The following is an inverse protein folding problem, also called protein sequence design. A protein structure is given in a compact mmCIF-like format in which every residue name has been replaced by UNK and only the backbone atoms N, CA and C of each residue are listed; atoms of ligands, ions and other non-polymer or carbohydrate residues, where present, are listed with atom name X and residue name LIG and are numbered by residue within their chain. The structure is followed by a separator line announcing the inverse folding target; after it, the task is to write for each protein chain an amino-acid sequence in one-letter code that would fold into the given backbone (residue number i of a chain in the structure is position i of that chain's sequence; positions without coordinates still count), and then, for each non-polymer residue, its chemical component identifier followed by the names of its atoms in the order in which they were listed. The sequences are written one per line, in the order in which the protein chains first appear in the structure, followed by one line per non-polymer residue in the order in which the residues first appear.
data_IF_911433857607
#
_entry.id   IF_911433857607
#
_cell.length_a   1.000
_cell.length_b   1.000
_cell.length_c   1.000
_cell.angle_alpha   90.00
_cell.angle_beta   90.00
_cell.angle_gamma   90.00
#
_symmetry.space_group_name_H-M   'P 1'
#
loop_
_entity.id
_entity.type
_entity.pdbx_description
1 polymer ?
#
# COMPACT_ATOMS: atom_id res chain seq x y z
N UNK A 1 41.76 -75.78 -7.21
CA UNK A 1 39.95 -75.88 -7.84
C UNK A 1 39.41 -75.16 -6.67
N UNK A 2 39.91 -75.09 -5.36
CA UNK A 2 39.09 -74.02 -4.45
C UNK A 2 38.95 -72.73 -4.09
N UNK A 3 40.30 -72.30 -4.55
CA UNK A 3 40.31 -70.42 -4.71
C UNK A 3 39.25 -69.73 -5.54
N UNK A 4 39.33 -70.12 -6.95
CA UNK A 4 38.70 -69.59 -8.34
C UNK A 4 37.47 -69.69 -7.89
N UNK A 5 37.33 -70.55 -7.13
CA UNK A 5 35.79 -70.76 -6.66
C UNK A 5 35.18 -69.64 -5.91
N UNK A 6 36.31 -69.70 -4.57
CA UNK A 6 36.10 -68.32 -3.75
C UNK A 6 36.05 -67.21 -3.72
N UNK A 7 37.14 -66.93 -5.41
CA UNK A 7 37.16 -65.29 -6.17
C UNK A 7 36.09 -65.40 -6.46
N UNK A 8 35.41 -65.89 -7.79
CA UNK A 8 33.85 -66.02 -7.94
C UNK A 8 32.73 -65.77 -7.24
N UNK A 9 33.02 -66.25 -6.06
CA UNK A 9 32.04 -66.45 -5.35
C UNK A 9 32.07 -64.78 -4.48
N UNK A 10 32.82 -64.34 -4.02
CA UNK A 10 33.40 -63.03 -3.10
C UNK A 10 32.80 -61.82 -4.49
N UNK A 11 33.21 -62.44 -5.72
CA UNK A 11 32.56 -60.89 -6.79
C UNK A 11 31.25 -60.76 -6.60
N UNK A 12 30.14 -62.22 -6.94
CA UNK A 12 28.98 -62.44 -6.80
C UNK A 12 28.13 -61.88 -5.72
N UNK A 13 28.91 -62.26 -4.52
CA UNK A 13 28.45 -61.30 -3.23
C UNK A 13 28.88 -59.90 -3.26
N UNK A 14 29.89 -59.41 -3.92
CA UNK A 14 30.04 -57.75 -4.32
C UNK A 14 29.11 -57.35 -5.09
N UNK A 15 28.64 -57.94 -6.37
CA UNK A 15 28.03 -57.35 -7.17
C UNK A 15 26.39 -57.37 -6.60
N UNK A 16 26.30 -58.16 -5.78
CA UNK A 16 24.78 -58.41 -5.46
C UNK A 16 24.55 -57.26 -4.16
N UNK A 17 25.44 -57.17 -3.10
CA UNK A 17 25.55 -55.93 -2.20
C UNK A 17 25.48 -54.49 -2.80
N UNK A 18 26.21 -54.67 -4.27
CA UNK A 18 26.51 -53.14 -5.23
C UNK A 18 24.96 -52.87 -5.63
N UNK A 19 24.29 -54.17 -6.31
CA UNK A 19 22.68 -53.74 -6.93
C UNK A 19 22.01 -53.22 -5.70
N UNK A 20 22.17 -53.88 -4.78
CA UNK A 20 21.09 -53.72 -3.10
C UNK A 20 21.22 -52.13 -2.77
N UNK A 21 22.26 -51.97 -3.20
CA UNK A 21 22.66 -50.17 -2.51
C UNK A 21 21.97 -49.48 -3.34
N UNK A 22 22.47 -50.14 -4.71
CA UNK A 22 22.10 -48.87 -6.03
C UNK A 22 20.01 -48.67 -6.29
N UNK A 23 20.22 -50.19 -6.13
CA UNK A 23 18.39 -50.09 -5.88
C UNK A 23 17.62 -49.74 -4.54
N UNK A 24 18.40 -49.59 -3.47
CA UNK A 24 17.84 -49.00 -2.54
C UNK A 24 17.78 -47.29 -2.86
N UNK A 25 19.37 -46.99 -3.07
CA UNK A 25 19.14 -45.55 -3.50
C UNK A 25 18.58 -45.29 -4.41
N UNK A 26 18.11 -45.74 -5.22
CA UNK A 26 16.67 -45.14 -6.19
C UNK A 26 15.81 -45.16 -5.84
N UNK A 27 14.98 -46.19 -5.01
CA UNK A 27 13.85 -46.00 -4.41
C UNK A 27 14.00 -45.23 -3.65
N UNK A 28 14.86 -44.59 -2.83
CA UNK A 28 14.61 -43.65 -1.99
C UNK A 28 14.49 -42.50 -2.79
N UNK A 29 15.25 -42.06 -3.69
CA UNK A 29 15.76 -41.00 -4.85
C UNK A 29 13.80 -40.63 -5.41
N UNK A 30 13.35 -41.92 -5.75
CA UNK A 30 11.83 -41.99 -6.51
C UNK A 30 10.90 -41.39 -5.65
N UNK A 31 11.16 -42.16 -3.70
CA UNK A 31 10.52 -41.73 -2.93
C UNK A 31 10.80 -39.93 -2.45
N UNK A 32 11.70 -40.12 -2.35
CA UNK A 32 12.07 -37.70 -2.29
C UNK A 32 11.78 -37.24 -3.36
N UNK A 33 11.68 -37.98 -4.50
CA UNK A 33 11.38 -36.91 -5.47
C UNK A 33 10.00 -37.36 -5.96
N UNK A 34 9.47 -38.11 -5.47
CA UNK A 34 7.63 -38.05 -5.60
C UNK A 34 6.49 -37.35 -4.79
N UNK A 35 7.55 -37.60 -3.59
CA UNK A 35 6.97 -36.24 -2.25
C UNK A 35 7.53 -34.92 -2.50
N UNK A 36 8.42 -34.72 -2.97
CA UNK A 36 8.82 -33.05 -3.78
C UNK A 36 7.79 -32.68 -4.89
N UNK A 37 7.37 -33.55 -5.86
CA UNK A 37 6.13 -33.26 -6.99
C UNK A 37 5.03 -33.48 -6.25
N UNK A 38 5.16 -34.10 -5.25
CA UNK A 38 3.51 -34.07 -4.74
C UNK A 38 3.48 -33.01 -3.72
N UNK A 39 4.58 -32.26 -3.42
CA UNK A 39 4.65 -30.50 -2.67
C UNK A 39 4.94 -29.96 -3.24
N UNK A 40 4.91 -29.75 -4.54
CA UNK A 40 4.61 -28.40 -5.97
C UNK A 40 3.37 -29.30 -6.84
N UNK A 41 3.06 -29.87 -6.42
CA UNK A 41 1.39 -30.14 -7.55
C UNK A 41 0.44 -29.19 -7.96
N UNK A 42 0.65 -28.23 -7.07
CA UNK A 42 0.05 -27.59 -7.92
C UNK A 42 0.76 -26.35 -9.13
N UNK A 43 1.97 -26.19 -8.43
CA UNK A 43 2.68 -25.30 -9.20
C UNK A 43 3.21 -25.57 -11.02
N UNK A 44 3.35 -27.16 -10.49
CA UNK A 44 4.03 -27.96 -12.13
C UNK A 44 2.00 -27.93 -12.64
N UNK A 45 1.29 -28.09 -12.27
CA UNK A 45 -0.14 -28.07 -12.80
C UNK A 45 -0.22 -27.03 -13.47
N UNK A 46 0.17 -25.60 -12.83
CA UNK A 46 0.04 -24.52 -13.25
C UNK A 46 0.67 -24.23 -14.29
N UNK A 47 1.81 -24.87 -14.61
CA UNK A 47 3.27 -24.75 -15.55
C UNK A 47 2.67 -25.66 -16.65
N UNK A 48 2.22 -27.18 -16.74
CA UNK A 48 2.03 -28.34 -17.48
C UNK A 48 1.20 -27.88 -18.39
N UNK A 49 -0.23 -27.69 -17.45
CA UNK A 49 -1.53 -27.53 -17.90
C UNK A 49 -1.76 -26.41 -18.06
N UNK A 50 -2.01 -25.52 -18.42
CA UNK A 50 -1.93 -23.69 -18.18
C UNK A 50 -3.90 -23.79 -18.94
N UNK A 51 -4.23 -23.47 -17.55
CA UNK A 51 -6.01 -23.05 -18.11
C UNK A 51 -6.23 -22.59 -19.74
N UNK A 52 -7.20 -23.13 -20.43
CA UNK A 52 -7.85 -22.38 -21.59
C UNK A 52 -8.71 -21.38 -20.86
N UNK A 53 -7.85 -19.70 -21.36
CA UNK A 53 -8.33 -18.91 -21.09
C UNK A 53 -8.79 -18.31 -22.36
N UNK A 54 -10.31 -18.21 -22.06
CA UNK A 54 -11.32 -17.19 -23.11
C UNK A 54 -10.77 -15.74 -23.05
N UNK A 55 -9.90 -15.30 -23.54
CA UNK A 55 -9.52 -13.76 -23.67
C UNK A 55 -10.16 -13.06 -23.60
N UNK A 56 -11.32 -12.52 -24.43
CA UNK A 56 -12.44 -11.83 -24.72
C UNK A 56 -13.43 -11.95 -23.11
N UNK A 57 -13.75 -12.84 -22.90
CA UNK A 57 -14.54 -13.38 -21.50
C UNK A 57 -13.41 -12.66 -20.16
N UNK A 58 -12.24 -12.78 -20.18
CA UNK A 58 -11.25 -12.44 -19.57
C UNK A 58 -11.38 -11.17 -19.40
N UNK A 59 -11.26 -10.13 -20.67
CA UNK A 59 -11.56 -8.68 -20.84
C UNK A 59 -12.74 -8.22 -20.12
N UNK A 60 -13.55 -8.64 -21.17
CA UNK A 60 -14.44 -8.42 -20.25
C UNK A 60 -15.01 -8.14 -18.97
N UNK A 61 -15.14 -9.52 -18.21
CA UNK A 61 -15.11 -9.27 -16.49
C UNK A 61 -14.26 -8.72 -16.00
N UNK A 62 -12.85 -8.42 -16.05
CA UNK A 62 -12.05 -7.23 -15.66
C UNK A 62 -12.56 -5.96 -15.86
N UNK A 63 -12.72 -5.67 -17.05
CA UNK A 63 -13.27 -4.30 -17.23
C UNK A 63 -14.77 -4.14 -16.56
N UNK A 64 -15.67 -5.03 -16.13
CA UNK A 64 -16.37 -5.03 -15.46
C UNK A 64 -16.26 -4.99 -13.98
N UNK A 65 -15.27 -5.79 -13.14
CA UNK A 65 -14.98 -5.69 -12.14
C UNK A 65 -14.29 -3.97 -12.01
N UNK A 66 -13.52 -3.84 -12.17
CA UNK A 66 -13.13 -2.44 -12.67
C UNK A 66 -14.24 -1.38 -12.42
N UNK A 67 -14.86 -1.39 -12.93
CA UNK A 67 -16.19 -0.50 -13.18
C UNK A 67 -17.18 -0.66 -11.89
N UNK A 68 -17.49 -1.77 -11.34
CA UNK A 68 -17.96 -2.11 -10.31
C UNK A 68 -17.27 -1.66 -8.74
N UNK A 69 -15.85 -1.60 -9.02
CA UNK A 69 -14.80 -1.63 -8.13
C UNK A 69 -15.20 0.14 -6.92
N UNK A 70 -15.33 0.95 -9.00
CA UNK A 70 -14.87 2.83 -9.32
C UNK A 70 -16.36 3.20 -8.02
N UNK A 71 -17.77 2.18 -8.96
CA UNK A 71 -18.68 2.65 -8.14
C UNK A 71 -18.94 1.97 -6.42
N UNK A 72 -18.13 1.46 -6.15
CA UNK A 72 -18.04 0.71 -4.62
C UNK A 72 -17.21 2.22 -3.83
N UNK A 73 -16.26 2.56 -4.58
CA UNK A 73 -15.71 3.86 -4.12
C UNK A 73 -16.52 4.85 -4.11
N UNK A 74 -17.24 5.55 -5.10
CA UNK A 74 -18.06 6.75 -5.14
C UNK A 74 -19.77 6.14 -4.24
N UNK A 75 -19.89 5.07 -3.62
CA UNK A 75 -20.90 4.78 -2.92
C UNK A 75 -20.57 4.51 -1.29
N UNK A 76 -18.94 3.58 -1.27
CA UNK A 76 -18.80 3.83 -0.01
C UNK A 76 -17.50 4.88 0.79
N UNK A 77 -17.16 5.25 -0.08
CA UNK A 77 -16.28 7.00 0.21
C UNK A 77 -17.56 7.80 1.35
N UNK A 78 -16.66 8.00 2.60
CA UNK A 78 -17.44 8.66 3.76
C UNK A 78 -16.91 10.20 3.49
N UNK A 79 -17.40 11.10 3.31
CA UNK A 79 -17.57 12.59 3.86
C UNK A 79 -17.53 12.48 5.45
N UNK A 80 -16.69 12.61 6.08
CA UNK A 80 -16.52 12.18 7.59
C UNK A 80 -16.78 14.18 8.24
N UNK A 81 -16.56 15.14 7.60
CA UNK A 81 -16.26 16.70 7.58
C UNK A 81 -16.83 17.29 6.10
N UNK A 82 -16.85 18.51 6.69
CA UNK A 82 -16.98 19.61 5.00
C UNK A 82 -17.47 20.57 5.75
N UNK A 83 -16.98 22.17 6.07
CA UNK A 83 -17.04 23.27 6.22
C UNK A 83 -17.40 24.02 5.18
N UNK A 84 -17.89 23.52 3.98
CA UNK A 84 -18.67 24.17 2.70
C UNK A 84 -17.67 24.04 1.61
N UNK A 85 -16.14 23.75 2.23
CA UNK A 85 -15.48 23.41 0.83
C UNK A 85 -15.35 22.22 -0.38
N UNK A 86 -15.98 21.21 0.02
CA UNK A 86 -16.30 20.83 -1.12
C UNK A 86 -18.09 20.45 -1.57
N UNK A 87 -18.03 20.59 -3.02
CA UNK A 87 -17.61 20.25 -4.20
C UNK A 87 -16.26 21.41 -4.28
N UNK A 88 -15.21 20.99 -4.86
CA UNK A 88 -14.32 21.89 -5.67
C UNK A 88 -15.00 22.69 -6.89
N UNK A 89 -14.61 23.90 -7.27
CA UNK A 89 -14.90 23.96 -8.83
C UNK A 89 -13.61 23.48 -9.80
N UNK A 90 -14.13 22.72 -10.52
CA UNK A 90 -13.72 21.59 -11.69
C UNK A 90 -13.01 23.14 -12.28
N UNK A 91 -13.80 24.31 -12.68
CA UNK A 91 -13.31 25.50 -13.63
C UNK A 91 -12.50 26.38 -12.97
N UNK A 92 -12.04 26.43 -11.94
CA UNK A 92 -11.18 27.31 -11.11
C UNK A 92 -10.18 26.32 -10.47
N UNK A 93 -10.10 24.94 -9.61
CA UNK A 93 -9.46 24.67 -9.00
C UNK A 93 -8.94 23.54 -9.76
N UNK A 94 -7.36 23.89 -10.80
CA UNK A 94 -6.96 22.79 -11.83
C UNK A 94 -5.78 22.69 -11.29
N UNK A 95 -5.39 23.13 -9.57
CA UNK A 95 -3.64 22.74 -9.59
C UNK A 95 -3.78 21.94 -7.76
N UNK A 96 -3.14 21.49 -7.73
CA UNK A 96 -3.46 21.07 -6.26
C UNK A 96 -2.16 20.64 -6.11
N UNK A 97 -2.20 20.47 -4.37
CA UNK A 97 -0.90 19.93 -3.73
C UNK A 97 -1.18 18.93 -2.43
N UNK A 98 -0.36 17.95 -3.29
CA UNK A 98 -0.74 16.61 -1.94
C UNK A 98 0.33 16.25 -1.17
N UNK A 99 0.34 16.25 -0.51
CA UNK A 99 1.25 16.47 1.07
C UNK A 99 0.75 15.12 1.86
N UNK A 100 1.98 14.84 3.16
CA UNK A 100 1.62 13.13 3.28
C UNK A 100 2.29 12.20 2.45
N UNK A 101 3.49 11.59 3.11
CA UNK A 101 4.59 10.87 2.24
C UNK A 101 3.42 9.42 1.57
N UNK A 102 2.47 9.40 2.37
CA UNK A 102 1.30 8.15 2.39
C UNK A 102 0.54 8.85 0.86
N UNK A 103 1.07 10.18 0.03
CA UNK A 103 0.43 10.12 -1.12
C UNK A 103 1.22 9.42 -2.10
N UNK A 104 2.44 8.85 -1.90
CA UNK A 104 3.51 8.56 -2.89
C UNK A 104 3.78 6.75 -2.61
N UNK A 105 2.90 6.42 -0.94
CA UNK A 105 2.73 4.86 -0.83
C UNK A 105 1.38 4.79 -0.27
N UNK A 106 0.05 4.71 -1.37
CA UNK A 106 -0.45 4.89 -0.87
C UNK A 106 -1.36 3.22 -0.48
N UNK A 107 -1.95 3.20 -0.06
CA UNK A 107 -2.28 2.19 0.93
C UNK A 107 -3.55 1.49 -0.01
N UNK A 108 -3.51 0.28 -0.82
CA UNK A 108 -4.27 -0.56 -1.65
C UNK A 108 -4.84 -1.15 -1.09
N UNK A 109 -4.59 -2.09 -0.07
CA UNK A 109 -4.92 -2.94 0.20
C UNK A 109 -3.87 -3.16 1.42
N UNK A 110 -4.10 -4.77 2.61
CA UNK A 110 -3.22 -5.19 3.54
C UNK A 110 -1.71 -5.92 2.65
N UNK A 111 -0.82 -6.21 3.06
CA UNK A 111 0.48 -6.60 2.15
C UNK A 111 1.32 -7.45 3.51
N UNK A 112 2.24 -7.66 2.77
CA UNK A 112 2.98 -8.25 3.18
C UNK A 112 3.04 -9.89 3.89
N UNK A 113 4.37 -10.79 4.14
CA UNK A 113 4.23 -11.71 5.03
C UNK A 113 3.33 -12.15 6.10
N UNK A 114 2.57 -12.90 6.43
CA UNK A 114 1.62 -13.29 7.50
C UNK A 114 0.73 -11.92 7.50
N UNK A 115 0.45 -11.27 6.34
CA UNK A 115 -0.74 -10.30 6.13
C UNK A 115 -1.86 -11.52 5.04
N UNK A 116 -3.43 -11.12 5.03
CA UNK A 116 -4.25 -11.59 4.53
C UNK A 116 -5.04 -10.04 3.73
N UNK A 117 -4.92 -10.06 2.62
CA UNK A 117 -5.90 -8.75 2.08
C UNK A 117 -4.81 -8.38 1.10
N UNK A 118 -3.65 -8.86 0.56
CA UNK A 118 -3.02 -8.32 -0.48
C UNK A 118 -3.58 -8.03 -1.91
N UNK A 119 -3.51 -7.02 -2.69
CA UNK A 119 -4.53 -6.99 -3.78
C UNK A 119 -3.22 -6.92 -4.78
N UNK A 120 -3.31 -7.13 -6.27
CA UNK A 120 -2.59 -7.32 -7.65
C UNK A 120 -3.48 -6.76 -8.31
N UNK A 121 -2.44 -5.90 -9.14
CA UNK A 121 -3.48 -5.90 -10.62
C UNK A 121 -3.68 -7.44 -11.27
N UNK A 122 -4.46 -7.29 -12.77
CA UNK A 122 -4.67 -8.52 -13.16
C UNK A 122 -3.87 -9.22 -13.95
N UNK A 123 -2.91 -8.36 -14.73
CA UNK A 123 -1.77 -8.30 -15.71
C UNK A 123 -0.47 -8.25 -14.41
N UNK A 124 -0.54 -8.60 -13.88
CA UNK A 124 0.91 -8.13 -12.86
C UNK A 124 1.66 -6.65 -12.89
N UNK A 125 0.82 -5.98 -13.76
CA UNK A 125 1.67 -4.53 -14.00
C UNK A 125 1.23 -3.39 -12.45
N UNK A 126 1.94 -3.74 -12.23
CA UNK A 126 1.59 -2.51 -10.78
C UNK A 126 1.78 -0.78 -10.54
N UNK A 127 2.56 -0.69 -11.94
CA UNK A 127 2.77 0.91 -12.47
C UNK A 127 1.06 1.51 -12.60
N UNK A 128 0.44 0.18 -13.15
CA UNK A 128 -0.93 0.68 -13.41
C UNK A 128 -2.36 0.44 -12.06
N UNK A 129 -1.52 0.75 -10.88
CA UNK A 129 -2.60 1.04 -9.92
C UNK A 129 -2.43 2.50 -9.40
N UNK A 130 -3.51 2.59 -9.37
CA UNK A 130 -4.32 4.36 -9.11
C UNK A 130 -3.97 4.42 -7.54
N UNK A 131 -2.94 5.34 -7.21
CA UNK A 131 -3.35 6.36 -6.08
C UNK A 131 -4.01 7.76 -6.23
N UNK A 132 -4.26 8.53 -5.41
CA UNK A 132 -4.75 9.60 -5.61
C UNK A 132 -4.05 10.32 -6.49
N UNK A 133 -3.18 10.79 -6.24
CA UNK A 133 -2.24 11.63 -7.57
C UNK A 133 -2.92 11.44 -8.72
N UNK A 134 -2.31 10.29 -9.32
CA UNK A 134 -2.50 9.45 -10.55
C UNK A 134 -4.14 9.52 -10.62
N UNK A 135 -5.25 9.39 -10.04
CA UNK A 135 -6.31 9.61 -9.95
C UNK A 135 -6.65 10.84 -10.18
N UNK A 136 -6.36 11.80 -9.59
CA UNK A 136 -6.49 13.62 -10.06
C UNK A 136 -5.49 13.73 -11.13
N UNK A 137 -4.76 13.37 -11.98
CA UNK A 137 -3.98 13.52 -12.91
C UNK A 137 -4.57 13.05 -14.09
N UNK A 138 -5.28 11.68 -14.28
CA UNK A 138 -6.08 11.34 -15.00
C UNK A 138 -7.31 12.36 -15.69
N UNK A 139 -7.80 12.32 -14.37
CA UNK A 139 -9.06 13.38 -14.31
C UNK A 139 -8.99 14.97 -14.71
N UNK A 140 -8.17 14.82 -14.84
CA UNK A 140 -6.97 16.21 -15.76
C UNK A 140 -6.83 17.66 -14.66
N UNK A 141 -6.32 17.27 -13.53
CA UNK A 141 -5.94 17.96 -12.35
C UNK A 141 -4.39 17.88 -12.16
N UNK A 142 -3.78 18.93 -11.81
CA UNK A 142 -2.39 19.38 -12.08
C UNK A 142 -2.02 18.75 -10.57
N UNK A 143 -0.96 17.97 -10.12
CA UNK A 143 -0.36 18.02 -9.10
C UNK A 143 1.18 18.79 -9.55
N UNK A 144 1.38 18.99 -7.84
CA UNK A 144 2.88 19.47 -7.40
C UNK A 144 4.03 18.24 -7.77
N UNK A 145 4.53 18.46 -9.00
CA UNK A 145 5.48 17.18 -9.08
C UNK A 145 6.72 17.38 -8.18
N UNK A 146 7.22 18.24 -7.70
CA UNK A 146 8.42 18.77 -7.07
C UNK A 146 7.94 18.16 -5.59
N UNK A 147 7.04 18.74 -4.82
CA UNK A 147 6.30 17.72 -3.74
C UNK A 147 6.61 16.72 -4.19
N UNK A 148 6.10 16.26 -4.87
CA UNK A 148 5.78 14.59 -4.95
C UNK A 148 7.44 13.66 -4.93
N UNK A 149 8.42 14.35 -5.75
CA UNK A 149 9.13 13.98 -5.96
C UNK A 149 10.44 13.88 -4.55
N UNK A 150 9.96 14.98 -3.95
CA UNK A 150 10.54 15.20 -2.47
C UNK A 150 10.11 13.62 -1.39
N UNK A 151 8.82 13.53 -1.49
CA UNK A 151 8.38 12.40 -0.64
C UNK A 151 8.59 11.05 -1.32
N UNK A 152 8.82 11.17 -2.43
CA UNK A 152 10.10 9.44 -2.77
C UNK A 152 11.56 9.69 -2.65
N UNK A 153 11.96 10.78 -2.51
CA UNK A 153 13.48 11.30 -1.79
C UNK A 153 13.20 10.67 -0.70
N UNK A 154 12.39 10.75 0.40
CA UNK A 154 12.29 10.90 2.03
C UNK A 154 12.56 9.36 2.19
N UNK A 155 11.40 9.09 1.79
CA UNK A 155 11.64 7.34 2.17
C UNK A 155 11.01 6.77 0.10
N UNK A 156 11.72 5.55 0.13
CA UNK A 156 11.47 4.83 -1.46
C UNK A 156 9.75 4.26 -0.98
N UNK A 157 8.76 4.02 -1.89
CA UNK A 157 7.41 3.72 -1.73
C UNK A 157 7.81 2.17 -1.40
N UNK A 158 7.23 1.55 -0.51
CA UNK A 158 7.31 0.34 -0.60
C UNK A 158 6.91 -0.84 -1.67
N UNK A 159 8.10 -0.73 -2.83
CA UNK A 159 7.99 -1.18 -3.88
C UNK A 159 6.77 -1.32 -5.08
N UNK A 160 5.52 -0.41 -4.07
CA UNK A 160 4.26 -0.14 -4.73
C UNK A 160 3.51 -1.44 -4.84
N UNK A 161 3.51 -2.17 -3.62
CA UNK A 161 3.53 -3.63 -3.85
C UNK A 161 3.90 -4.63 -4.91
N UNK A 162 5.03 -4.22 -5.38
CA UNK A 162 5.33 -5.22 -6.47
C UNK A 162 6.34 -6.41 -5.81
N UNK A 163 6.95 -6.24 -4.57
CA UNK A 163 8.30 -7.33 -3.90
C UNK A 163 8.40 -6.99 -2.82
N UNK A 164 6.90 -7.42 -2.22
CA UNK A 164 6.65 -7.29 -0.43
C UNK A 164 6.32 -8.41 -0.03
N UNK A 165 6.19 -9.74 -0.70
CA UNK A 165 6.04 -10.79 -0.43
C UNK A 165 6.65 -11.42 0.53
N UNK A 166 7.95 -11.13 0.65
CA UNK A 166 9.57 -11.00 1.73
C UNK A 166 9.24 -10.41 2.75
N UNK A 167 8.43 -9.52 2.56
CA UNK A 167 8.42 -8.27 3.56
C UNK A 167 7.50 -8.62 4.97
N UNK A 168 7.81 -8.82 6.02
CA UNK A 168 6.96 -8.83 7.13
C UNK A 168 5.75 -7.80 7.18
N UNK A 169 4.87 -7.76 7.53
CA UNK A 169 3.69 -6.62 7.63
C UNK A 169 4.26 -5.88 8.98
N UNK A 170 4.96 -5.99 10.00
CA UNK A 170 5.60 -5.30 10.65
C UNK A 170 6.74 -4.39 10.06
N UNK A 171 6.74 -4.42 9.29
CA UNK A 171 8.01 -4.00 8.22
C UNK A 171 6.96 -2.79 7.64
N UNK A 172 6.23 -2.94 7.15
CA UNK A 172 5.09 -1.95 6.76
C UNK A 172 3.93 -0.76 7.27
N UNK A 173 4.21 -0.99 9.27
CA UNK A 173 3.58 -0.64 9.82
C UNK A 173 4.29 0.99 10.13
N UNK A 174 5.45 0.77 10.38
CA UNK A 174 6.08 2.39 10.63
C UNK A 174 6.10 3.22 9.64
N UNK A 175 5.30 4.57 10.53
CA UNK A 175 4.96 5.79 10.32
C UNK A 175 6.54 6.61 9.51
N UNK A 176 6.46 6.92 8.47
CA UNK A 176 7.01 7.65 7.43
C UNK A 176 6.53 8.63 7.14
N UNK A 177 6.89 10.12 7.75
CA UNK A 177 6.88 11.41 7.26
C UNK A 177 7.73 12.47 7.86
N UNK A 178 8.13 13.14 7.07
CA UNK A 178 9.01 14.08 7.08
C UNK A 178 8.59 15.42 7.91
N UNK A 179 9.49 15.43 8.71
CA UNK A 179 9.21 16.92 9.74
C UNK A 179 9.12 18.26 8.63
N UNK A 180 7.80 18.54 8.30
CA UNK A 180 7.57 20.17 7.60
C UNK A 180 8.30 20.70 8.76
N UNK A 181 8.87 21.19 9.76
CA UNK A 181 9.45 22.31 10.77
C UNK A 181 10.71 22.02 10.40
N UNK A 182 11.33 21.04 10.00
CA UNK A 182 13.04 20.77 9.57
C UNK A 182 13.42 21.22 8.39
N UNK A 183 14.03 22.81 7.99
CA UNK A 183 14.33 23.04 6.79
C UNK A 183 15.73 23.12 6.34
N UNK A 184 16.32 22.32 7.54
CA UNK A 184 17.92 21.93 7.23
C UNK A 184 18.45 21.31 6.20
N UNK A 185 17.69 20.78 5.56
CA UNK A 185 17.62 19.80 4.23
C UNK A 185 17.85 20.11 2.64
N UNK A 186 18.09 19.47 1.85
CA UNK A 186 17.85 19.50 0.59
C UNK A 186 16.68 18.61 0.60
N UNK A 187 15.66 18.85 -0.80
CA UNK A 187 14.62 18.08 -1.79
C UNK A 187 14.64 17.13 -2.08
N UNK A 188 16.30 16.60 -2.60
CA UNK A 188 16.46 15.68 -2.59
C UNK A 188 17.07 14.44 -1.96
N UNK A 189 17.17 15.16 -0.17
CA UNK A 189 17.52 14.07 0.91
C UNK A 189 15.69 13.98 1.37
N UNK A 190 14.16 14.31 0.57
CA UNK A 190 13.32 14.51 0.99
C UNK A 190 12.91 15.27 2.52
N UNK A 191 13.77 16.60 2.35
CA UNK A 191 13.19 17.30 3.22
C UNK A 191 12.48 18.51 2.93
N UNK A 192 11.97 19.23 3.28
CA UNK A 192 10.80 20.83 2.91
C UNK A 192 11.76 21.69 2.88
N UNK A 193 12.28 22.27 2.00
CA UNK A 193 12.64 23.39 2.03
C UNK A 193 11.60 24.82 2.10
N UNK A 194 12.73 25.92 2.52
CA UNK A 194 12.02 27.01 2.88
C UNK A 194 11.40 27.27 1.07
N UNK A 195 12.39 26.94 0.23
CA UNK A 195 11.80 27.59 -1.49
C UNK A 195 11.25 26.44 -1.85
N UNK A 196 11.07 24.92 -1.68
CA UNK A 196 9.57 23.62 -1.73
C UNK A 196 8.57 24.38 -1.31
N UNK A 197 8.27 25.01 -0.31
CA UNK A 197 7.62 25.68 0.58
C UNK A 197 6.62 26.31 0.40
N UNK A 198 7.69 27.55 -0.05
CA UNK A 198 7.21 28.75 -0.89
C UNK A 198 6.82 28.18 -2.54
N UNK A 199 7.19 27.71 -3.20
CA UNK A 199 6.78 27.13 -4.20
C UNK A 199 5.28 26.46 -4.37
N UNK A 200 5.23 25.52 -3.18
CA UNK A 200 4.10 24.72 -2.87
C UNK A 200 2.94 26.21 -2.88
N UNK A 201 2.84 27.43 -2.30
CA UNK A 201 1.65 28.01 -2.52
C UNK A 201 1.87 29.11 -3.25
N UNK A 202 2.45 29.06 -4.46
CA UNK A 202 2.82 29.86 -5.42
C UNK A 202 1.77 28.52 -6.26
N UNK A 203 1.67 27.34 -6.07
CA UNK A 203 1.49 26.32 -6.92
C UNK A 203 -0.06 26.11 -7.23
N UNK A 204 -0.94 26.39 -5.48
CA UNK A 204 -2.24 26.25 -5.42
C UNK A 204 -2.38 26.43 -4.43
N UNK A 205 -3.42 26.91 -3.78
CA UNK A 205 -4.50 27.33 -2.58
C UNK A 205 -5.26 26.43 -1.84
N UNK A 206 -4.65 25.06 -2.73
CA UNK A 206 -5.68 24.10 -2.57
C UNK A 206 -4.32 23.13 -1.93
N UNK A 207 -4.81 22.31 -0.97
CA UNK A 207 -4.16 21.24 -0.51
C UNK A 207 -4.73 20.00 0.29
N UNK A 208 -4.57 19.06 -0.58
CA UNK A 208 -4.56 17.69 0.06
C UNK A 208 -3.98 16.65 1.16
N UNK A 209 -4.26 16.50 2.11
CA UNK A 209 -3.35 15.81 3.45
C UNK A 209 -3.40 14.11 3.30
N UNK A 210 -2.76 13.35 2.96
CA UNK A 210 -3.03 11.73 3.00
C UNK A 210 -2.41 10.93 4.15
N UNK A 211 -3.42 10.85 5.03
CA UNK A 211 -3.00 10.13 6.21
C UNK A 211 -2.86 8.48 6.05
N UNK A 212 -2.63 7.85 5.95
CA UNK A 212 -2.62 6.22 6.06
C UNK A 212 -2.47 5.56 6.65
N UNK A 213 -2.55 3.98 7.34
CA UNK A 213 -2.26 3.50 7.97
C UNK A 213 -2.42 1.92 7.03
N UNK A 214 -0.97 0.94 7.53
CA UNK A 214 -1.06 -0.49 7.21
C UNK A 214 -2.62 -0.72 7.64
N UNK A 215 -2.84 -2.18 7.63
CA UNK A 215 -3.62 -2.92 8.45
C UNK A 215 -3.61 -4.07 7.48
N UNK A 216 -3.75 -5.25 8.71
CA UNK A 216 -3.80 -6.94 8.47
C UNK A 216 -4.00 -7.78 9.38
N UNK A 217 -3.88 -9.11 8.98
CA UNK A 217 -3.43 -10.02 9.70
C UNK A 217 -2.05 -10.29 10.15
N UNK A 218 -1.85 -10.82 11.43
CA UNK A 218 -0.09 -10.97 12.34
C UNK A 218 0.14 -9.25 12.47
N UNK A 219 -0.93 -8.09 12.04
CA UNK A 219 -0.05 -6.81 12.88
C UNK A 219 -0.35 -6.38 14.32
N UNK A 220 0.32 -5.53 14.69
CA UNK A 220 -0.45 -5.23 16.02
C UNK A 220 -0.47 -3.27 15.46
N UNK A 221 -1.52 -3.23 15.87
CA UNK A 221 -2.12 -1.92 16.29
C UNK A 221 -1.85 -1.72 17.82
N UNK A 222 -0.62 -1.13 17.68
CA UNK A 222 0.39 -0.98 19.23
C UNK A 222 -0.28 0.44 19.85
N UNK A 223 -1.39 0.06 20.82
CA UNK A 223 -2.04 1.22 21.65
C UNK A 223 -1.15 1.88 22.69
N UNK A 224 0.09 2.08 22.44
CA UNK A 224 0.75 2.63 23.64
C UNK A 224 2.09 3.88 22.75
N UNK A 225 1.98 2.92 21.37
CA UNK A 225 3.46 3.16 20.70
C UNK A 225 3.24 3.73 19.19
N UNK A 226 4.19 4.55 18.56
CA UNK A 226 4.37 4.74 17.12
C UNK A 226 5.42 4.61 16.99
N UNK A 227 5.61 3.24 16.04
CA UNK A 227 6.96 2.72 15.73
C UNK A 227 7.21 4.19 14.06
N UNK A 228 8.70 4.87 13.96
CA UNK A 228 8.19 5.65 13.23
C UNK A 228 9.59 5.41 12.31
N UNK A 229 9.84 5.43 11.04
CA UNK A 229 11.23 5.24 9.81
C UNK A 229 11.21 6.85 9.12
N UNK A 230 12.64 7.28 8.77
CA UNK A 230 13.07 8.07 8.04
C UNK A 230 14.24 8.80 8.81
N UNK A 231 14.26 9.79 8.01
CA UNK A 231 15.69 10.58 8.46
C UNK A 231 14.98 11.08 9.83
N UNK A 232 15.93 11.03 11.10
CA UNK A 232 15.65 11.98 12.45
C UNK A 232 14.45 11.47 12.86
N UNK A 233 14.11 10.32 12.54
CA UNK A 233 12.80 9.72 12.73
C UNK A 233 12.75 9.23 14.39
N UNK A 234 12.17 9.66 15.41
CA UNK A 234 11.79 8.87 16.54
C UNK A 234 10.88 7.77 17.38
N UNK A 235 10.31 6.91 17.44
CA UNK A 235 9.77 6.36 18.03
C UNK A 235 8.74 7.13 18.79
N UNK A 236 7.15 7.43 19.22
CA UNK A 236 6.93 8.04 19.74
C UNK A 236 5.31 7.04 21.07
N UNK A 237 6.13 7.03 22.46
CA UNK A 237 5.28 6.14 23.19
C UNK A 237 4.53 6.85 24.14
N UNK A 238 4.00 8.24 23.27
CA UNK A 238 2.50 8.73 23.96
C UNK A 238 1.85 8.80 23.47
N UNK A 239 1.63 8.23 22.00
CA UNK A 239 0.69 8.26 21.05
C UNK A 239 0.59 6.81 20.65
N UNK A 240 -0.74 6.56 20.31
CA UNK A 240 -1.03 5.34 19.25
C UNK A 240 -1.19 5.31 18.05
N UNK A 241 -0.99 3.74 17.77
CA UNK A 241 -0.97 3.85 16.01
C UNK A 241 -2.21 4.26 15.00
N UNK A 242 -3.47 4.40 15.66
CA UNK A 242 -4.44 5.13 14.70
C UNK A 242 -4.74 6.30 15.39
N UNK A 243 -3.64 7.07 15.84
CA UNK A 243 -3.21 8.47 16.16
C UNK A 243 -2.99 9.24 15.27
N UNK A 244 -3.03 10.47 14.66
CA UNK A 244 -1.65 10.95 13.82
C UNK A 244 -0.57 11.39 14.24
N UNK A 245 0.50 11.06 14.08
CA UNK A 245 1.68 11.45 14.38
C UNK A 245 2.30 12.76 14.80
N UNK A 246 3.11 12.62 15.72
CA UNK A 246 3.62 14.50 15.40
C UNK A 246 4.17 15.20 14.41
N UNK A 247 4.62 14.63 13.39
CA UNK A 247 4.82 15.48 12.28
C UNK A 247 3.61 15.21 11.59
N UNK A 248 2.99 14.51 10.96
CA UNK A 248 1.43 14.77 10.92
C UNK A 248 0.61 15.10 10.98
N UNK A 249 0.65 15.82 12.67
CA UNK A 249 0.09 17.04 13.30
C UNK A 249 0.97 18.31 12.85
N UNK A 250 2.14 18.46 12.49
CA UNK A 250 2.96 19.51 12.19
C UNK A 250 2.61 20.07 11.10
N UNK A 251 2.59 18.78 9.98
CA UNK A 251 1.74 19.02 9.06
C UNK A 251 0.44 19.42 8.49
N UNK A 252 -0.15 19.11 9.03
CA UNK A 252 -1.71 19.60 9.12
C UNK A 252 -1.38 20.85 9.53
N UNK A 253 -1.22 21.29 10.69
CA UNK A 253 -1.46 22.63 11.17
C UNK A 253 -0.83 23.62 10.31
N UNK A 254 0.37 22.98 9.59
CA UNK A 254 0.85 23.98 8.62
C UNK A 254 0.06 23.85 7.13
N UNK A 255 -0.80 22.84 7.19
CA UNK A 255 -1.94 23.15 5.74
C UNK A 255 -3.02 24.17 5.88
N UNK A 256 -3.60 24.34 7.33
CA UNK A 256 -4.50 24.76 7.98
C UNK A 256 -4.18 25.99 7.92
N UNK A 257 -2.96 26.63 8.23
CA UNK A 257 -2.50 28.14 8.31
C UNK A 257 -1.85 28.45 6.79
N UNK A 258 -1.81 27.40 5.98
CA UNK A 258 -1.19 28.59 4.62
C UNK A 258 -2.14 27.96 3.59
N UNK A 259 -2.92 27.22 3.32
CA UNK A 259 -3.81 27.02 2.17
C UNK A 259 -5.56 27.39 2.52
N UNK A 260 -5.85 27.99 1.38
CA UNK A 260 -7.39 27.92 1.18
C UNK A 260 -8.55 27.02 1.75
N UNK A 261 -7.86 25.92 1.13
CA UNK A 261 -8.95 24.77 0.72
C UNK A 261 -7.97 23.66 1.32
N UNK A 262 -8.30 22.98 2.46
CA UNK A 262 -7.49 21.96 2.97
C UNK A 262 -8.25 20.54 3.31
N UNK A 263 -8.10 19.38 2.19
CA UNK A 263 -9.44 18.18 2.48
C UNK A 263 -7.95 17.26 2.77
N UNK A 264 -8.69 16.55 3.86
CA UNK A 264 -7.82 15.37 4.69
C UNK A 264 -8.28 14.31 4.29
N UNK A 265 -7.38 12.97 3.61
CA UNK A 265 -7.88 12.08 3.24
C UNK A 265 -7.20 10.64 4.19
N UNK A 266 -8.09 10.19 4.86
CA UNK A 266 -8.03 8.65 5.80
C UNK A 266 -8.20 7.67 4.74
N UNK A 267 -6.73 7.08 4.49
CA UNK A 267 -6.50 6.03 4.00
C UNK A 267 -6.17 5.02 4.85
N UNK A 268 -7.01 4.22 5.83
CA UNK A 268 -6.88 3.17 6.18
C UNK A 268 -8.31 2.15 6.38
N UNK A 269 -8.05 0.93 7.39
CA UNK A 269 -9.19 0.14 6.95
C UNK A 269 -9.82 0.33 8.71
N UNK A 270 -9.14 0.67 9.30
CA UNK A 270 -9.55 0.81 10.91
C UNK A 270 -10.36 2.11 11.30
N UNK A 271 -11.32 1.92 11.99
CA UNK A 271 -11.57 3.73 12.72
C UNK A 271 -10.15 4.44 12.79
N UNK A 272 -10.03 5.63 12.86
CA UNK A 272 -9.29 6.40 13.43
C UNK A 272 -9.49 7.13 14.09
N UNK A 273 -8.61 7.80 14.94
CA UNK A 273 -8.98 8.90 15.69
C UNK A 273 -9.01 10.42 15.11
N UNK A 274 -10.13 10.99 14.83
CA UNK A 274 -10.32 12.21 14.56
C UNK A 274 -10.64 13.36 15.11
N UNK A 275 -10.05 13.36 16.32
CA UNK A 275 -10.08 14.62 17.62
C UNK A 275 -9.28 15.61 16.57
N UNK A 276 -8.11 15.21 16.10
CA UNK A 276 -7.57 16.66 15.43
C UNK A 276 -8.06 17.44 14.50
N UNK A 277 -9.18 16.76 13.77
CA UNK A 277 -10.13 17.70 13.04
C UNK A 277 -10.93 19.22 13.33
N UNK A 278 -11.34 18.88 14.68
CA UNK A 278 -11.80 19.57 15.15
C UNK A 278 -10.41 21.16 16.27
N UNK A 279 -9.06 20.39 17.10
CA UNK A 279 -8.67 21.21 17.17
C UNK A 279 -7.31 21.80 16.54
N UNK A 280 -7.28 21.60 15.21
CA UNK A 280 -6.08 21.39 14.52
C UNK A 280 -7.30 22.93 13.42
N UNK A 281 -7.19 23.82 13.62
CA UNK A 281 -8.33 25.25 12.75
C UNK A 281 -7.74 25.05 11.22
N UNK A 282 -8.49 25.36 10.26
CA UNK A 282 -7.75 25.42 8.93
C UNK A 282 -7.94 24.50 8.30
N UNK A 283 -8.63 23.18 8.79
CA UNK A 283 -9.03 21.98 8.51
C UNK A 283 -10.62 21.54 7.62
N UNK A 284 -10.38 21.63 6.49
CA UNK A 284 -11.86 22.13 5.94
C UNK A 284 -12.72 20.86 5.50
N UNK A 285 -11.98 19.47 5.10
CA UNK A 285 -12.98 18.29 4.86
C UNK A 285 -12.21 17.25 5.20
N UNK A 286 -12.78 15.99 5.33
CA UNK A 286 -11.99 15.10 5.27
C UNK A 286 -12.73 13.71 5.23
N UNK A 287 -11.84 13.07 3.98
CA UNK A 287 -13.03 11.75 3.55
C UNK A 287 -12.13 10.43 4.29
N UNK A 288 -12.58 9.06 4.34
CA UNK A 288 -12.36 8.32 5.15
C UNK A 288 -12.46 7.28 3.49
N UNK A 289 -11.68 6.84 3.18
CA UNK A 289 -11.59 5.78 1.73
C UNK A 289 -11.35 4.53 1.90
N UNK A 290 -11.15 4.35 3.19
CA UNK A 290 -10.58 2.88 3.41
C UNK A 290 -9.63 1.84 2.80
N UNK A 291 -9.28 1.04 2.03
CA UNK A 291 -8.62 0.12 1.07
C UNK A 291 -9.21 0.49 -0.17
N UNK A 292 -8.48 0.83 -1.25
CA UNK A 292 -8.89 1.10 -2.45
C UNK A 292 -8.80 0.10 -3.33
N UNK A 293 -8.62 -0.70 -3.09
CA UNK A 293 -7.85 -1.91 -4.05
C UNK A 293 -6.92 -1.34 -5.03
N UNK A 294 -6.73 -1.96 -6.18
CA UNK A 294 -5.58 -1.11 -7.31
C UNK A 294 -6.14 -0.12 -8.21
N UNK A 295 -7.64 0.10 -8.18
CA UNK A 295 -8.38 1.08 -9.57
C UNK A 295 -9.41 1.72 -8.80
N UNK A 296 -10.15 1.80 -7.84
CA UNK A 296 -11.13 2.65 -6.87
C UNK A 296 -10.65 4.11 -6.72
N UNK A 297 -9.18 4.06 -6.46
CA UNK A 297 -9.25 5.26 -6.22
C UNK A 297 -9.31 6.65 -7.15
N UNK A 298 -9.49 5.60 -8.37
CA UNK A 298 -9.88 6.75 -9.79
C UNK A 298 -11.67 7.75 -9.48
N UNK A 299 -12.07 6.59 -8.72
CA UNK A 299 -13.60 7.30 -8.40
C UNK A 299 -13.45 8.99 -7.28
N UNK A 300 -12.46 8.86 -6.79
CA UNK A 300 -11.89 10.07 -5.68
C UNK A 300 -11.84 11.47 -6.55
N UNK A 301 -11.71 12.13 -7.75
CA UNK A 301 -11.40 12.96 -8.09
C UNK A 301 -13.44 13.36 -8.35
N UNK A 302 -14.05 12.32 -8.85
CA UNK A 302 -15.62 12.51 -8.73
C UNK A 302 -16.29 13.09 -7.64
N UNK A 303 -15.98 12.58 -6.71
CA UNK A 303 -16.73 12.98 -5.43
C UNK A 303 -16.31 14.08 -4.66
N UNK A 304 -14.67 14.68 -4.79
CA UNK A 304 -13.96 16.09 -4.82
C UNK A 304 -14.80 17.08 -5.68
N UNK A 305 -15.08 16.89 -6.77
CA UNK A 305 -15.28 17.77 -7.56
C UNK A 305 -16.80 17.91 -7.97
N UNK A 306 -17.63 16.97 -7.19
CA UNK A 306 -19.07 17.02 -7.28
C UNK A 306 -19.54 16.34 -8.64
N UNK A 307 -19.48 15.67 -9.31
CA UNK A 307 -19.79 14.60 -10.37
C UNK A 307 -20.55 13.84 -9.76
N UNK A 308 -20.36 13.39 -8.47
CA UNK A 308 -21.01 12.25 -7.45
C UNK A 308 -20.72 12.30 -6.15
N UNK A 309 -21.75 12.87 -5.61
CA UNK A 309 -22.18 13.36 -4.22
C UNK A 309 -22.01 12.09 -3.40
N UNK A 310 -21.24 12.10 -2.42
CA UNK A 310 -20.47 11.16 -1.46
C UNK A 310 -21.48 10.80 -0.51
N UNK A 311 -21.77 9.14 -0.67
CA UNK A 311 -22.98 8.71 0.23
C UNK A 311 -22.78 7.75 0.76
N UNK A 312 -21.35 7.30 1.51
CA UNK A 312 -20.77 6.57 2.81
C UNK A 312 -21.24 6.70 3.80
N UNK A 313 -21.48 6.08 4.70
CA UNK A 313 -21.64 6.16 6.18
C UNK A 313 -20.79 5.22 6.65
N UNK A 314 -20.47 5.68 8.51
CA UNK A 314 -19.48 4.93 9.18
C UNK A 314 -20.07 3.71 9.84
N UNK A 315 -19.45 2.79 9.80
CA UNK A 315 -19.89 1.30 10.46
C UNK A 315 -19.70 1.08 11.84
N UNK A 316 -18.65 1.75 12.20
CA UNK A 316 -18.32 2.09 13.65
C UNK A 316 -18.21 3.29 14.27
N UNK A 317 -17.85 3.56 15.46
CA UNK A 317 -17.12 5.19 15.94
C UNK A 317 -15.62 5.32 15.33
N UNK A 318 -15.51 6.61 15.37
CA UNK A 318 -14.39 7.04 14.91
C UNK A 318 -14.49 8.23 16.26
N UNK A 319 -13.27 8.11 16.89
CA UNK A 319 -13.54 8.67 18.44
C UNK A 319 -12.82 10.07 18.03
N UNK A 320 -13.12 11.10 19.13
CA UNK A 320 -12.15 12.10 19.70
C UNK A 320 -11.10 11.61 19.94
N UNK A 321 -10.73 10.45 20.65
CA UNK A 321 -9.74 10.39 21.82
C UNK A 321 -9.75 8.60 21.93
N UNK A 322 -8.83 7.91 22.24
CA UNK A 322 -8.63 6.55 22.34
C UNK A 322 -7.92 5.87 23.55
#
# INVERSE_FOLDING_TARGET
MGADRKEKMKKKIINAIAFGITATAVTAGLIVGNQMAYRYESEINSQLNPPLIDKEALEQSATNGQELSKKLMQEGAILLQNNGTLPLDYGTTKKVNVFGWRSVDWVYGSDGKNASGRVAPEDGDYTKNIDLTKALQSYGIETNTRLYDMYRAFHKPMWELVDTRNTHINEMTPLREPNIMNYSGSESDGNYTSELLSYCKDFSDTAFVVIGRMAGEGMNCNPNTQTKEGGGSTNDSTRHYLEISTEEEALLKYCGENYKNVVVFINAANPFEMGFMKSIPGLDAAFYVGFTGTRAASALPKLIYGEVSPSGKTVDIFPYDM
#
